data_IF_968479379815
#
_entry.id   IF_968479379815
#
_cell.length_a   1.000
_cell.length_b   1.000
_cell.length_c   1.000
_cell.angle_alpha   90.00
_cell.angle_beta   90.00
_cell.angle_gamma   90.00
#
_symmetry.space_group_name_H-M   'P 1'
#
loop_
_entity.id
_entity.type
_entity.pdbx_description
1 polymer ?
2 polymer ?
3 non-polymer ?
#
loop_
_entity_poly.entity_id
_entity_poly.type
_entity_poly.pdbx_seq_one_letter_code
_entity_poly.pdbx_strand_id
1 'polyribonucleotide' 'CACGCACAGGGCAAACCAUUCGAAAGAGUGGGACGCAAAGCCUCCGGCCUAAACGGCAUUGCACUCCGCCGUAGGUAGCGGGGUUACCGAUGG' ?
#
# COMPACT_ATOMS: atom_id res chain seq x y z
N UNK C 1 -14.77 24.10 5.09
CA UNK C 1 -14.58 24.33 3.62
C UNK C 1 -14.27 25.81 3.28
N UNK C 2 -13.59 26.49 4.21
CA UNK C 2 -13.20 27.87 4.01
C UNK C 2 -12.10 27.79 2.96
N UNK C 3 -12.32 28.40 1.78
CA UNK C 3 -11.30 28.36 0.73
C UNK C 3 -9.93 28.74 1.28
N UNK C 4 -8.87 28.21 0.67
CA UNK C 4 -7.53 28.48 1.14
C UNK C 4 -6.49 28.68 0.05
N UNK C 5 -5.34 29.24 0.41
CA UNK C 5 -4.26 29.46 -0.54
C UNK C 5 -3.59 28.13 -0.88
N UNK C 6 -3.68 27.17 0.05
CA UNK C 6 -3.10 25.86 -0.16
C UNK C 6 -4.16 24.77 -0.23
N UNK C 7 -3.87 23.72 -0.99
CA UNK C 7 -4.82 22.63 -1.14
C UNK C 7 -4.26 21.30 -0.65
N UNK C 8 -5.11 20.51 -0.03
CA UNK C 8 -4.73 19.21 0.48
C UNK C 8 -5.10 18.21 -0.62
N UNK C 9 -4.26 17.22 -0.85
CA UNK C 9 -4.58 16.24 -1.88
C UNK C 9 -4.16 14.91 -1.32
N UNK C 10 -4.98 13.87 -1.47
CA UNK C 10 -4.56 12.57 -0.99
C UNK C 10 -4.91 11.41 -1.93
N UNK C 11 -4.53 10.20 -1.53
CA UNK C 11 -4.72 9.00 -2.31
C UNK C 11 -3.61 9.09 -3.35
N UNK C 12 -2.60 9.88 -3.02
CA UNK C 12 -1.44 10.04 -3.89
C UNK C 12 -0.69 8.71 -3.94
N UNK C 13 -0.19 8.36 -5.13
CA UNK C 13 0.57 7.13 -5.39
C UNK C 13 1.85 7.13 -4.54
N UNK C 14 1.77 6.56 -3.34
CA UNK C 14 2.90 6.53 -2.40
C UNK C 14 4.16 5.93 -2.99
N UNK C 15 4.06 5.42 -4.21
CA UNK C 15 5.18 4.78 -4.88
C UNK C 15 6.04 5.74 -5.69
N UNK C 16 5.53 6.93 -5.98
CA UNK C 16 6.29 7.89 -6.76
C UNK C 16 7.19 8.75 -5.91
N UNK C 17 8.44 8.86 -6.32
CA UNK C 17 9.45 9.61 -5.59
C UNK C 17 9.22 11.10 -5.38
N UNK C 18 9.35 11.53 -4.13
CA UNK C 18 9.16 12.91 -3.72
C UNK C 18 9.47 13.91 -4.80
N UNK C 19 10.72 13.97 -5.22
CA UNK C 19 11.14 14.91 -6.26
C UNK C 19 10.19 14.86 -7.47
N UNK C 20 9.83 13.65 -7.90
CA UNK C 20 8.94 13.43 -9.05
C UNK C 20 7.54 14.03 -8.90
N UNK C 21 6.96 13.88 -7.72
CA UNK C 21 5.65 14.43 -7.43
C UNK C 21 5.78 15.92 -7.62
N UNK C 22 6.63 16.50 -6.79
CA UNK C 22 6.93 17.92 -6.80
C UNK C 22 6.89 18.46 -8.23
N UNK C 23 7.71 17.88 -9.09
CA UNK C 23 7.75 18.32 -10.47
C UNK C 23 6.45 18.08 -11.24
N UNK C 24 5.78 16.96 -10.94
CA UNK C 24 4.55 16.59 -11.65
C UNK C 24 3.20 17.14 -11.14
N UNK C 25 3.22 17.88 -10.06
CA UNK C 25 2.00 18.45 -9.56
C UNK C 25 2.08 19.86 -10.09
N UNK C 26 3.29 20.41 -10.04
CA UNK C 26 3.50 21.75 -10.57
C UNK C 26 2.97 21.55 -11.97
N UNK C 27 3.41 20.46 -12.59
CA UNK C 27 3.01 20.10 -13.93
C UNK C 27 1.55 20.38 -14.28
N UNK C 28 0.62 20.08 -13.39
CA UNK C 28 -0.81 20.27 -13.69
C UNK C 28 -1.53 21.34 -12.87
N UNK C 29 -0.92 21.81 -11.79
CA UNK C 29 -1.55 22.85 -10.99
C UNK C 29 -1.03 24.24 -11.36
N UNK C 30 0.08 24.27 -12.11
CA UNK C 30 0.67 25.53 -12.54
C UNK C 30 -0.30 26.07 -13.56
N UNK C 31 -1.05 25.17 -14.17
CA UNK C 31 -2.02 25.55 -15.18
C UNK C 31 -3.06 26.48 -14.55
N UNK C 32 -3.18 26.41 -13.23
CA UNK C 32 -4.14 27.23 -12.49
C UNK C 32 -3.59 28.51 -11.86
N UNK C 33 -2.31 28.79 -12.10
CA UNK C 33 -1.74 29.99 -11.54
C UNK C 33 -0.42 29.68 -10.87
N UNK C 34 0.39 30.72 -10.68
CA UNK C 34 1.69 30.54 -10.05
C UNK C 34 1.56 29.87 -8.71
N UNK C 35 2.60 29.12 -8.36
CA UNK C 35 2.67 28.41 -7.09
C UNK C 35 3.94 28.84 -6.39
N UNK C 36 3.85 29.05 -5.09
CA UNK C 36 5.00 29.45 -4.31
C UNK C 36 5.65 28.17 -3.83
N UNK C 37 4.85 27.13 -3.65
CA UNK C 37 5.39 25.87 -3.19
C UNK C 37 4.45 24.67 -3.16
N UNK C 38 5.07 23.50 -3.22
CA UNK C 38 4.37 22.24 -3.14
C UNK C 38 5.18 21.44 -2.16
N UNK C 39 4.60 21.16 -1.00
CA UNK C 39 5.28 20.44 0.06
C UNK C 39 4.88 18.99 0.12
N UNK C 40 5.85 18.12 0.38
CA UNK C 40 5.61 16.67 0.45
C UNK C 40 6.66 15.89 1.25
N UNK C 41 6.22 15.28 2.34
CA UNK C 41 7.08 14.47 3.19
C UNK C 41 6.79 13.02 2.90
N UNK C 42 7.82 12.18 2.87
CA UNK C 42 7.66 10.75 2.59
C UNK C 42 7.42 9.90 3.87
N UNK C 43 7.28 10.57 5.01
CA UNK C 43 7.06 9.97 6.32
C UNK C 43 5.76 9.18 6.47
N UNK C 44 5.80 8.15 7.31
CA UNK C 44 4.65 7.27 7.53
C UNK C 44 3.30 7.98 7.51
N UNK C 45 3.23 9.15 8.11
CA UNK C 45 1.95 9.80 8.15
C UNK C 45 1.69 10.77 7.03
N UNK C 46 2.68 11.54 6.63
CA UNK C 46 2.49 12.53 5.58
C UNK C 46 2.56 12.05 4.13
N UNK C 47 2.89 10.79 3.95
CA UNK C 47 2.98 10.23 2.62
C UNK C 47 1.57 10.25 2.02
N UNK C 48 1.45 9.86 0.75
CA UNK C 48 0.17 9.81 0.07
C UNK C 48 -0.53 11.14 -0.05
N UNK C 49 0.13 12.19 0.42
CA UNK C 49 -0.46 13.52 0.39
C UNK C 49 0.55 14.63 0.18
N UNK C 50 0.13 15.62 -0.61
CA UNK C 50 0.95 16.78 -0.94
C UNK C 50 0.19 18.06 -0.61
N UNK C 51 0.92 19.15 -0.42
CA UNK C 51 0.31 20.44 -0.12
C UNK C 51 0.75 21.50 -1.14
N UNK C 52 -0.19 21.97 -1.94
CA UNK C 52 0.12 22.94 -2.96
C UNK C 52 -0.33 24.32 -2.60
N UNK C 53 0.62 25.25 -2.61
CA UNK C 53 0.37 26.64 -2.28
C UNK C 53 0.33 27.53 -3.52
N UNK C 54 -0.87 27.96 -3.89
CA UNK C 54 -1.04 28.85 -5.03
C UNK C 54 -0.77 30.29 -4.58
N UNK C 55 -0.66 31.20 -5.54
CA UNK C 55 -0.40 32.60 -5.22
C UNK C 55 -1.58 33.13 -4.44
N UNK C 56 -2.77 32.98 -5.00
CA UNK C 56 -3.95 33.44 -4.30
C UNK C 56 -5.11 32.47 -4.37
N UNK C 57 -5.89 32.47 -3.28
CA UNK C 57 -7.06 31.63 -3.14
C UNK C 57 -7.70 31.39 -4.50
N UNK C 58 -8.10 32.48 -5.12
CA UNK C 58 -8.73 32.46 -6.43
C UNK C 58 -8.26 31.33 -7.32
N UNK C 59 -6.97 30.97 -7.20
CA UNK C 59 -6.40 29.90 -8.03
C UNK C 59 -6.58 28.52 -7.39
N UNK C 60 -6.46 28.48 -6.08
CA UNK C 60 -6.62 27.23 -5.34
C UNK C 60 -8.01 26.75 -5.69
N UNK C 61 -9.01 27.61 -5.44
CA UNK C 61 -10.40 27.32 -5.74
C UNK C 61 -10.54 26.87 -7.18
N UNK C 62 -10.13 27.72 -8.10
CA UNK C 62 -10.22 27.37 -9.51
C UNK C 62 -9.58 25.99 -9.68
N UNK C 63 -8.46 25.80 -8.98
CA UNK C 63 -7.74 24.55 -9.03
C UNK C 63 -8.67 23.46 -8.57
N UNK C 64 -8.76 23.31 -7.25
CA UNK C 64 -9.61 22.31 -6.62
C UNK C 64 -10.63 21.68 -7.55
N UNK C 65 -11.83 22.29 -7.60
CA UNK C 65 -12.99 21.85 -8.38
C UNK C 65 -12.77 21.09 -9.71
N UNK C 66 -11.83 21.58 -10.51
CA UNK C 66 -11.52 20.98 -11.80
C UNK C 66 -10.81 19.62 -11.74
N UNK C 67 -9.88 19.44 -10.81
CA UNK C 67 -9.16 18.17 -10.75
C UNK C 67 -9.54 17.22 -9.60
N UNK C 68 -10.79 17.26 -9.18
CA UNK C 68 -11.28 16.38 -8.11
C UNK C 68 -11.70 15.06 -8.76
N UNK C 69 -11.24 13.96 -8.18
CA UNK C 69 -11.56 12.64 -8.70
C UNK C 69 -10.66 12.38 -9.90
N UNK C 70 -9.73 13.30 -10.13
CA UNK C 70 -8.81 13.23 -11.25
C UNK C 70 -7.74 12.15 -11.19
N UNK C 71 -7.78 11.20 -12.15
CA UNK C 71 -6.82 10.11 -12.23
C UNK C 71 -5.41 10.63 -12.46
N UNK C 72 -4.60 10.48 -11.41
CA UNK C 72 -3.21 10.91 -11.40
C UNK C 72 -2.42 9.67 -10.99
N UNK C 73 -1.44 9.29 -11.82
CA UNK C 73 -0.64 8.09 -11.57
C UNK C 73 -1.62 6.98 -11.16
N UNK C 74 -2.48 6.64 -12.13
CA UNK C 74 -3.51 5.62 -11.99
C UNK C 74 -4.10 5.59 -10.57
N UNK C 75 -4.17 6.75 -9.94
CA UNK C 75 -4.70 6.83 -8.59
C UNK C 75 -5.41 8.16 -8.40
N UNK C 76 -6.75 8.17 -8.47
CA UNK C 76 -7.73 9.26 -8.33
C UNK C 76 -7.64 10.11 -7.07
N UNK C 77 -7.06 11.31 -7.15
CA UNK C 77 -6.88 12.12 -5.95
C UNK C 77 -8.03 12.90 -5.37
N UNK C 78 -8.20 12.78 -4.05
CA UNK C 78 -9.23 13.54 -3.34
C UNK C 78 -8.59 14.89 -3.13
N UNK C 79 -9.40 15.95 -3.07
CA UNK C 79 -8.85 17.29 -2.87
C UNK C 79 -9.67 18.09 -1.86
N UNK C 80 -9.00 18.97 -1.14
CA UNK C 80 -9.66 19.78 -0.13
C UNK C 80 -8.95 21.06 0.25
N UNK C 81 -9.69 21.95 0.90
CA UNK C 81 -9.12 23.21 1.35
C UNK C 81 -8.29 22.89 2.57
N UNK C 82 -7.02 23.27 2.51
CA UNK C 82 -6.14 23.04 3.65
C UNK C 82 -6.87 23.56 4.87
N UNK C 83 -6.76 22.84 5.98
CA UNK C 83 -7.40 23.26 7.22
C UNK C 83 -6.78 24.52 7.81
N UNK C 84 -5.47 24.66 7.68
CA UNK C 84 -4.72 25.80 8.18
C UNK C 84 -4.10 26.50 6.97
N UNK C 85 -3.35 27.56 7.17
CA UNK C 85 -2.68 28.22 6.05
C UNK C 85 -1.23 27.85 6.26
N UNK C 86 -0.50 27.60 5.18
CA UNK C 86 0.90 27.25 5.31
C UNK C 86 1.58 28.40 6.02
N UNK C 87 2.83 28.22 6.41
CA UNK C 87 3.54 29.27 7.12
C UNK C 87 3.72 30.58 6.34
N UNK C 88 4.46 30.51 5.23
CA UNK C 88 4.73 31.69 4.44
C UNK C 88 3.51 32.51 4.11
N UNK C 89 2.35 31.86 4.13
CA UNK C 89 1.12 32.59 3.85
C UNK C 89 0.88 33.70 4.87
N UNK C 90 1.41 33.53 6.08
CA UNK C 90 1.27 34.57 7.09
C UNK C 90 2.02 35.73 6.45
N UNK C 91 3.24 35.41 6.02
CA UNK C 91 4.13 36.33 5.34
C UNK C 91 3.60 36.60 3.91
N UNK D 1 -0.34 -4.99 -2.15
CA UNK D 1 -0.90 -4.80 -3.53
C UNK D 1 -2.29 -5.42 -3.68
N UNK D 2 -2.34 -6.70 -4.01
CA UNK D 2 -3.60 -7.40 -4.18
C UNK D 2 -3.79 -8.30 -2.96
N UNK D 3 -4.33 -7.75 -1.86
CA UNK D 3 -4.53 -8.56 -0.66
C UNK D 3 -5.41 -9.75 -1.04
N UNK D 4 -4.91 -10.96 -0.79
CA UNK D 4 -5.66 -12.17 -1.14
C UNK D 4 -5.72 -13.12 0.05
N UNK D 5 -6.50 -14.19 -0.11
CA UNK D 5 -6.67 -15.20 0.94
C UNK D 5 -5.41 -16.00 1.16
N UNK D 6 -4.63 -16.09 0.09
CA UNK D 6 -3.39 -16.86 0.10
C UNK D 6 -2.13 -16.05 0.40
N UNK D 7 -1.19 -16.68 1.10
CA UNK D 7 0.06 -16.00 1.36
C UNK D 7 1.08 -16.91 0.72
N UNK D 8 2.07 -16.33 0.06
CA UNK D 8 3.09 -17.11 -0.64
C UNK D 8 4.42 -17.18 0.10
N UNK D 9 4.40 -17.86 1.24
CA UNK D 9 5.58 -18.03 2.06
C UNK D 9 6.71 -18.75 1.33
N UNK D 10 7.95 -18.42 1.65
CA UNK D 10 9.09 -19.07 1.01
C UNK D 10 10.31 -19.29 1.91
N UNK D 11 11.50 -18.90 1.45
CA UNK D 11 12.74 -19.09 2.19
C UNK D 11 12.50 -20.16 3.24
N UNK D 12 12.01 -21.31 2.78
CA UNK D 12 11.73 -22.42 3.67
C UNK D 12 12.82 -23.50 3.68
N UNK D 13 12.83 -24.23 4.80
CA UNK D 13 13.77 -25.31 5.02
C UNK D 13 13.38 -26.47 4.15
N UNK D 14 13.83 -26.41 2.90
CA UNK D 14 13.52 -27.43 1.91
C UNK D 14 13.78 -28.84 2.41
N UNK D 15 14.40 -28.95 3.59
CA UNK D 15 14.74 -30.26 4.14
C UNK D 15 13.65 -30.86 5.04
N UNK D 16 12.53 -30.16 5.19
CA UNK D 16 11.48 -30.67 6.07
C UNK D 16 10.45 -31.58 5.40
N UNK D 17 10.19 -32.74 6.01
CA UNK D 17 9.22 -33.68 5.50
C UNK D 17 8.01 -32.92 5.01
N UNK D 18 7.26 -33.48 4.08
CA UNK D 18 6.09 -32.78 3.58
C UNK D 18 5.08 -32.71 4.69
N UNK D 19 4.31 -33.78 4.80
CA UNK D 19 3.24 -33.92 5.77
C UNK D 19 3.48 -33.29 7.15
N UNK D 20 4.74 -33.15 7.56
CA UNK D 20 4.99 -32.55 8.86
C UNK D 20 5.02 -31.03 8.81
N UNK D 21 5.63 -30.48 7.76
CA UNK D 21 5.73 -29.04 7.60
C UNK D 21 4.36 -28.40 7.36
N UNK D 22 3.42 -29.16 6.83
CA UNK D 22 2.09 -28.62 6.59
C UNK D 22 1.37 -28.54 7.94
N UNK D 23 1.48 -29.62 8.71
CA UNK D 23 0.86 -29.72 10.03
C UNK D 23 1.31 -28.61 10.99
N UNK D 24 2.58 -28.23 10.90
CA UNK D 24 3.13 -27.17 11.74
C UNK D 24 2.75 -25.78 11.24
N UNK D 25 2.91 -25.51 9.93
CA UNK D 25 2.54 -24.20 9.39
C UNK D 25 1.17 -23.90 9.95
N UNK D 26 0.32 -24.92 9.97
CA UNK D 26 -1.02 -24.75 10.50
C UNK D 26 -0.87 -24.30 11.94
N UNK D 27 -0.41 -25.20 12.80
CA UNK D 27 -0.21 -24.88 14.20
C UNK D 27 0.15 -23.41 14.41
N UNK D 28 0.93 -22.84 13.50
CA UNK D 28 1.34 -21.44 13.60
C UNK D 28 0.36 -20.38 13.06
N UNK D 29 -0.12 -20.59 11.84
CA UNK D 29 -1.04 -19.64 11.23
C UNK D 29 -2.51 -19.82 11.64
N UNK D 30 -2.79 -20.82 12.47
CA UNK D 30 -4.16 -21.01 12.93
C UNK D 30 -4.52 -19.69 13.58
N UNK D 31 -3.63 -19.25 14.46
CA UNK D 31 -3.75 -18.01 15.24
C UNK D 31 -4.31 -16.78 14.55
N UNK D 32 -4.74 -16.90 13.29
CA UNK D 32 -5.29 -15.73 12.60
C UNK D 32 -6.71 -15.93 12.00
N UNK D 33 -7.18 -17.18 11.96
CA UNK D 33 -8.50 -17.44 11.41
C UNK D 33 -8.63 -18.87 10.91
N UNK D 34 -9.66 -19.14 10.13
CA UNK D 34 -9.85 -20.48 9.61
C UNK D 34 -8.99 -20.73 8.37
N UNK D 35 -8.06 -21.67 8.45
CA UNK D 35 -7.23 -22.01 7.31
C UNK D 35 -8.02 -23.01 6.53
N UNK D 36 -8.17 -22.79 5.23
CA UNK D 36 -8.91 -23.73 4.42
C UNK D 36 -8.04 -24.88 3.99
N UNK D 37 -6.84 -24.58 3.48
CA UNK D 37 -5.91 -25.61 3.01
C UNK D 37 -4.51 -25.07 3.14
N UNK D 38 -3.53 -25.88 2.78
CA UNK D 38 -2.14 -25.47 2.80
C UNK D 38 -1.36 -26.42 1.94
N UNK D 39 -1.14 -26.01 0.71
CA UNK D 39 -0.44 -26.85 -0.22
C UNK D 39 1.05 -26.60 -0.16
N UNK D 40 1.80 -27.66 -0.35
CA UNK D 40 3.24 -27.59 -0.36
C UNK D 40 3.62 -28.45 -1.54
N UNK D 41 4.82 -29.04 -1.51
CA UNK D 41 5.31 -29.90 -2.59
C UNK D 41 6.82 -29.71 -2.73
N UNK D 42 7.55 -30.82 -2.72
CA UNK D 42 9.00 -30.76 -2.84
C UNK D 42 9.42 -30.99 -4.28
N UNK D 43 8.56 -30.52 -5.18
CA UNK D 43 8.77 -30.60 -6.61
C UNK D 43 9.74 -29.48 -7.00
N UNK D 44 11.04 -29.78 -6.91
CA UNK D 44 12.14 -28.86 -7.22
C UNK D 44 11.86 -27.37 -7.44
N UNK D 45 11.08 -27.04 -8.47
CA UNK D 45 10.76 -25.65 -8.81
C UNK D 45 9.82 -25.02 -7.76
N UNK D 46 9.21 -25.87 -6.95
CA UNK D 46 8.26 -25.47 -5.94
C UNK D 46 8.69 -25.70 -4.50
N UNK D 47 9.98 -25.89 -4.27
CA UNK D 47 10.45 -26.15 -2.92
C UNK D 47 10.82 -24.94 -2.07
N UNK D 48 10.79 -25.16 -0.75
CA UNK D 48 11.10 -24.12 0.20
C UNK D 48 10.08 -23.01 0.09
N UNK D 49 8.83 -23.39 -0.19
CA UNK D 49 7.75 -22.43 -0.34
C UNK D 49 6.37 -23.10 -0.39
N UNK D 50 5.46 -22.65 0.49
CA UNK D 50 4.10 -23.19 0.57
C UNK D 50 3.02 -22.10 0.62
N UNK D 51 1.88 -22.38 -0.01
CA UNK D 51 0.77 -21.42 -0.04
C UNK D 51 -0.19 -21.69 1.11
N UNK D 52 -0.57 -20.62 1.79
CA UNK D 52 -1.47 -20.72 2.93
C UNK D 52 -2.71 -19.91 2.67
N UNK D 53 -3.84 -20.60 2.54
CA UNK D 53 -5.12 -19.93 2.29
C UNK D 53 -6.08 -20.00 3.45
N UNK D 54 -6.58 -18.84 3.86
CA UNK D 54 -7.53 -18.73 4.96
C UNK D 54 -8.95 -18.62 4.43
N UNK D 55 -9.94 -18.55 5.31
CA UNK D 55 -11.33 -18.46 4.89
C UNK D 55 -11.61 -17.02 4.49
N UNK D 56 -11.04 -16.10 5.25
CA UNK D 56 -11.23 -14.67 5.03
C UNK D 56 -9.92 -13.89 4.90
N UNK D 57 -9.77 -13.21 3.78
CA UNK D 57 -8.59 -12.40 3.49
C UNK D 57 -8.03 -11.62 4.68
N UNK D 58 -8.92 -11.08 5.51
CA UNK D 58 -8.49 -10.31 6.69
C UNK D 58 -7.41 -11.10 7.40
N UNK D 59 -7.82 -12.20 8.02
CA UNK D 59 -6.90 -13.07 8.74
C UNK D 59 -5.52 -13.11 8.08
N UNK D 60 -5.52 -13.23 6.75
CA UNK D 60 -4.31 -13.33 5.94
C UNK D 60 -3.35 -12.17 6.06
N UNK D 61 -3.83 -10.97 5.74
CA UNK D 61 -2.99 -9.78 5.84
C UNK D 61 -2.45 -9.72 7.26
N UNK D 62 -3.32 -9.96 8.24
CA UNK D 62 -2.92 -9.94 9.63
C UNK D 62 -1.74 -10.87 9.77
N UNK D 63 -1.88 -12.08 9.24
CA UNK D 63 -0.81 -13.06 9.28
C UNK D 63 0.44 -12.37 8.73
N UNK D 64 0.39 -12.02 7.44
CA UNK D 64 1.49 -11.33 6.78
C UNK D 64 2.36 -10.57 7.79
N UNK D 65 2.09 -9.27 7.89
CA UNK D 65 2.77 -8.35 8.78
C UNK D 65 3.34 -9.01 10.01
N UNK D 66 2.46 -9.76 10.67
CA UNK D 66 2.78 -10.49 11.90
C UNK D 66 3.92 -11.51 11.73
N UNK D 67 3.71 -12.51 10.86
CA UNK D 67 4.68 -13.57 10.66
C UNK D 67 5.85 -13.36 9.70
N UNK D 68 5.99 -12.14 9.17
CA UNK D 68 7.09 -11.86 8.27
C UNK D 68 8.38 -11.84 9.08
N UNK D 69 9.49 -12.18 8.44
CA UNK D 69 10.77 -12.18 9.12
C UNK D 69 10.89 -13.23 10.21
N UNK D 70 9.75 -13.78 10.63
CA UNK D 70 9.75 -14.80 11.67
C UNK D 70 10.66 -15.98 11.34
N UNK D 71 11.61 -16.28 12.23
CA UNK D 71 12.52 -17.40 11.99
C UNK D 71 11.85 -18.74 12.25
N UNK D 72 11.38 -19.36 11.16
CA UNK D 72 10.73 -20.66 11.19
C UNK D 72 11.82 -21.66 10.83
N UNK D 73 11.95 -22.73 11.59
CA UNK D 73 12.97 -23.74 11.33
C UNK D 73 14.37 -23.26 11.01
N UNK D 74 14.80 -22.20 11.69
CA UNK D 74 16.14 -21.63 11.52
C UNK D 74 16.34 -20.91 10.20
N UNK D 75 15.24 -20.55 9.59
CA UNK D 75 15.28 -19.84 8.32
C UNK D 75 14.11 -18.87 8.36
N UNK D 76 14.39 -17.57 8.50
CA UNK D 76 13.33 -16.58 8.53
C UNK D 76 12.37 -16.66 7.34
N UNK D 77 11.08 -16.58 7.60
CA UNK D 77 10.06 -16.65 6.57
C UNK D 77 10.00 -15.33 5.77
N UNK D 78 9.78 -15.43 4.47
CA UNK D 78 9.71 -14.27 3.60
C UNK D 78 8.33 -14.21 2.97
N UNK D 79 7.32 -14.25 3.82
CA UNK D 79 5.91 -14.21 3.44
C UNK D 79 5.44 -12.98 2.64
N UNK D 80 4.63 -13.22 1.61
CA UNK D 80 4.07 -12.13 0.80
C UNK D 80 2.83 -12.57 0.07
N UNK D 81 1.95 -11.62 -0.23
CA UNK D 81 0.70 -11.91 -0.95
C UNK D 81 0.91 -12.89 -2.11
N UNK D 82 -0.15 -13.57 -2.49
CA UNK D 82 -0.06 -14.52 -3.59
C UNK D 82 -0.32 -13.73 -4.87
N UNK D 83 -0.13 -14.35 -6.02
CA UNK D 83 -0.38 -13.67 -7.29
C UNK D 83 -1.80 -13.89 -7.72
N UNK D 84 -2.18 -15.15 -7.87
CA UNK D 84 -3.54 -15.54 -8.26
C UNK D 84 -4.25 -16.06 -7.02
N UNK D 85 -5.48 -16.53 -7.18
CA UNK D 85 -6.21 -17.07 -6.06
C UNK D 85 -6.26 -18.58 -6.15
N UNK D 86 -5.94 -19.25 -5.07
CA UNK D 86 -5.98 -20.70 -5.11
C UNK D 86 -7.33 -21.07 -5.65
N UNK D 87 -7.42 -22.20 -6.35
CA UNK D 87 -8.71 -22.61 -6.90
C UNK D 87 -9.82 -22.58 -5.86
N UNK D 88 -9.61 -23.27 -4.75
CA UNK D 88 -10.61 -23.31 -3.69
C UNK D 88 -11.30 -21.95 -3.59
N UNK D 89 -10.60 -20.90 -4.02
CA UNK D 89 -11.13 -19.54 -3.98
C UNK D 89 -11.85 -19.12 -5.25
N UNK D 90 -11.28 -19.44 -6.40
CA UNK D 90 -11.93 -19.08 -7.65
C UNK D 90 -13.16 -19.96 -7.82
N UNK D 91 -13.65 -20.49 -6.71
CA UNK D 91 -14.80 -21.37 -6.70
C UNK D 91 -15.81 -21.00 -5.60
X LIG E 1 49.16 -8.64 30.07
X LIG E 1 48.49 -9.37 28.94
X LIG E 1 48.57 -9.05 31.40
X LIG E 1 50.77 -8.93 30.04
X LIG E 1 51.67 -8.37 31.02
X LIG E 1 53.12 -8.74 30.73
X LIG E 1 53.24 -10.12 30.41
X LIG E 1 53.70 -7.94 29.55
X LIG E 1 54.20 -6.67 29.99
X LIG E 1 54.68 -8.90 28.98
X LIG E 1 55.99 -8.66 29.48
X LIG E 1 54.18 -10.30 29.32
X LIG E 1 53.43 -10.88 28.17
X LIG E 1 52.21 -11.46 28.20
X LIG E 1 51.82 -11.90 26.99
X LIG E 1 52.81 -11.60 26.15
X LIG E 1 53.07 -11.78 24.69
X LIG E 1 52.20 -12.34 23.95
X LIG E 1 54.25 -11.33 24.17
X LIG E 1 55.21 -10.71 24.95
X LIG E 1 56.37 -10.28 24.39
X LIG E 1 55.03 -10.52 26.30
X LIG E 1 53.87 -10.94 26.92
X LIG E 1 54.00 -5.52 28.89
X LIG E 1 54.74 -5.87 27.63
X LIG E 1 54.52 -4.23 29.48
X LIG E 1 52.42 -5.43 28.57
X LIG E 1 51.46 -5.11 29.60
X LIG E 1 50.04 -5.10 29.06
X LIG E 1 49.90 -4.35 27.86
X LIG E 1 49.52 -6.49 28.75
X LIG E 1 48.92 -7.06 29.93
X LIG E 1 48.62 -6.27 27.57
X LIG E 1 47.26 -6.26 28.01
X LIG E 1 49.04 -4.95 26.90
X LIG E 1 49.75 -5.21 25.60
X LIG E 1 51.04 -4.96 25.33
X LIG E 1 51.36 -5.30 24.06
X LIG E 1 50.24 -5.78 23.48
X LIG E 1 49.84 -6.32 22.14
X LIG E 1 50.65 -6.42 21.19
X LIG E 1 48.56 -6.71 21.95
X LIG E 1 47.63 -6.63 22.94
X LIG E 1 46.37 -7.05 22.65
X LIG E 1 47.92 -6.15 24.19
X LIG E 1 49.18 -5.71 24.50
X LIG F 1 5.28 -77.78 -23.37
X LIG F 1 6.18 -77.61 -22.16
X LIG F 1 5.99 -77.48 -24.67
X LIG F 1 4.72 -79.29 -23.46
X LIG F 1 3.85 -79.73 -24.51
X LIG F 1 3.52 -81.20 -24.27
X LIG F 1 4.76 -81.91 -24.09
X LIG F 1 2.73 -81.38 -22.97
X LIG F 1 1.32 -81.29 -23.17
X LIG F 1 3.27 -82.68 -22.45
X LIG F 1 2.44 -83.79 -22.85
X LIG F 1 4.69 -82.83 -22.98
X LIG F 1 5.68 -82.39 -21.95
X LIG F 1 6.80 -81.68 -22.18
X LIG F 1 7.48 -81.44 -21.03
X LIG F 1 6.79 -82.02 -20.04
X LIG F 1 6.93 -82.18 -18.55
X LIG F 1 7.92 -81.67 -17.94
X LIG F 1 5.98 -82.87 -17.88
X LIG F 1 4.89 -83.43 -18.51
X LIG F 1 3.97 -84.11 -17.78
X LIG F 1 4.71 -83.33 -19.86
X LIG F 1 5.60 -82.65 -20.66
X LIG F 1 0.63 -80.65 -21.89
X LIG F 1 0.93 -81.50 -20.68
X LIG F 1 -0.84 -80.58 -22.13
X LIG F 1 1.25 -79.17 -21.68
X LIG F 1 1.09 -78.18 -22.71
X LIG F 1 1.76 -76.87 -22.31
X LIG F 1 1.19 -76.31 -21.09
X LIG F 1 3.25 -77.00 -22.07
X LIG F 1 4.02 -76.78 -23.26
X LIG F 1 3.53 -76.02 -20.97
X LIG F 1 4.10 -74.82 -21.53
X LIG F 1 2.22 -75.77 -20.26
X LIG F 1 2.22 -76.43 -18.93
X LIG F 1 1.39 -77.41 -18.51
X LIG F 1 1.66 -77.77 -17.24
X LIG F 1 2.69 -77.00 -16.81
X LIG F 1 3.47 -76.84 -15.56
X LIG F 1 3.23 -77.52 -14.55
X LIG F 1 4.46 -75.91 -15.53
X LIG F 1 4.75 -75.12 -16.62
X LIG F 1 5.75 -74.22 -16.53
X LIG F 1 4.06 -75.22 -17.80
X LIG F 1 3.04 -76.13 -17.94
#
# INVERSE_FOLDING_TARGET
TRPNHTIYINNLNEKIKKDELKKSLHAIFSRFGQILDILVSRSLKMRGQAFVIFKEVSSATNALRSMQGFPFYDKPMRIQYAKTDSDIIAK
TRPNHTIYINNLNEKIKKDELKKSLHAIFSRFGQILDILVSRSLKMRGQAFVIFKEVSSATNALRSMQGFPFYDKPMRIQYAKTDSDIIAK
C2E P1 O2P O1P O5' C5' C4' O4' C3' O3' C2' O2' C1' N9 C8 N7 C5 C6 O6 N1 C2 N2 N3 C4 P11 O21 O11 O5A C5A C4A O4A C3A O3A C2A O2A C1A N91 C81 N71 C51 C61 O61 N11 C21 N21 N31 C41
C2E P1 O2P O1P O5' C5' C4' O4' C3' O3' C2' O2' C1' N9 C8 N7 C5 C6 O6 N1 C2 N2 N3 C4 P11 O21 O11 O5A C5A C4A O4A C3A O3A C2A O2A C1A N91 C81 N71 C51 C61 O61 N11 C21 N21 N31 C41
#
